data_IF_973855736285
#
_entry.id   IF_973855736285
#
_cell.length_a   1.000
_cell.length_b   1.000
_cell.length_c   1.000
_cell.angle_alpha   90.00
_cell.angle_beta   90.00
_cell.angle_gamma   90.00
#
_symmetry.space_group_name_H-M   'P 1'
#
loop_
_entity.id
_entity.type
_entity.pdbx_description
1 polymer ?
#
# COMPACT_ATOMS: atom_id res chain seq x y z
N UNK A 1 -23.43 0.28 -7.19
CA UNK A 1 -22.79 -0.32 -6.03
C UNK A 1 -21.90 -1.52 -6.13
N UNK A 2 -22.84 -2.86 -5.34
CA UNK A 2 -22.07 -4.13 -5.13
C UNK A 2 -20.69 -4.20 -6.78
N UNK A 3 -20.98 -4.07 -7.72
CA UNK A 3 -19.45 -4.29 -8.42
C UNK A 3 -18.64 -3.81 -8.00
N UNK A 4 -18.46 -2.15 -7.70
CA UNK A 4 -17.30 -1.80 -7.52
C UNK A 4 -16.58 -2.51 -5.85
N UNK A 5 -18.10 -2.77 -5.07
CA UNK A 5 -17.10 -3.06 -3.56
C UNK A 5 -16.22 -4.50 -4.01
N UNK A 6 -17.24 -5.36 -5.15
CA UNK A 6 -16.64 -6.80 -5.50
C UNK A 6 -15.15 -6.35 -5.85
N UNK A 7 -14.74 -5.38 -7.24
CA UNK A 7 -13.75 -5.20 -7.68
C UNK A 7 -12.69 -5.03 -6.27
N UNK A 8 -13.30 -3.76 -5.47
CA UNK A 8 -11.86 -3.41 -4.45
C UNK A 8 -11.34 -4.43 -3.97
N UNK A 9 -12.56 -5.57 -3.06
CA UNK A 9 -12.01 -6.57 -2.51
C UNK A 9 -11.02 -7.36 -3.65
N UNK A 10 -11.40 -7.55 -4.79
CA UNK A 10 -10.56 -8.59 -5.93
C UNK A 10 -9.19 -8.02 -5.84
N UNK A 11 -8.80 -6.29 -6.25
CA UNK A 11 -7.93 -5.75 -6.20
C UNK A 11 -6.95 -5.91 -4.76
N UNK A 12 -7.70 -5.49 -4.01
CA UNK A 12 -6.94 -5.45 -2.77
C UNK A 12 -6.47 -6.80 -2.02
N UNK A 13 -7.29 -7.86 -2.31
CA UNK A 13 -6.42 -9.33 -2.01
C UNK A 13 -5.65 -9.69 -2.63
N UNK A 14 -5.50 -9.36 -3.84
CA UNK A 14 -4.43 -9.26 -4.94
C UNK A 14 -2.93 -8.85 -4.48
N UNK A 15 -3.40 -7.68 -4.25
CA UNK A 15 -2.23 -6.51 -4.21
C UNK A 15 -1.73 -6.82 -3.18
N UNK A 16 -2.57 -7.21 -1.89
CA UNK A 16 -1.88 -7.95 -1.09
C UNK A 16 -1.12 -9.16 -0.62
N UNK A 17 -1.63 -9.91 -1.74
CA UNK A 17 -1.12 -11.89 -1.89
C UNK A 17 0.38 -11.27 -2.11
N UNK A 18 0.34 -10.30 -3.45
CA UNK A 18 2.06 -10.18 -3.75
C UNK A 18 2.63 -9.61 -3.19
N UNK A 19 2.38 -8.90 -2.15
CA UNK A 19 3.07 -7.70 -1.46
C UNK A 19 3.68 -8.69 -0.17
N UNK A 20 2.75 -9.82 0.31
CA UNK A 20 2.87 -10.81 1.10
C UNK A 20 4.18 -11.63 0.92
N UNK A 21 3.76 -12.58 -0.67
CA UNK A 21 5.03 -13.38 -1.54
C UNK A 21 6.19 -12.64 -1.69
N UNK A 22 6.26 -10.99 -1.71
CA UNK A 22 7.95 -10.25 -2.04
C UNK A 22 8.29 -10.05 -0.83
N UNK A 23 7.66 -10.69 0.77
CA UNK A 23 8.27 -10.39 2.08
C UNK A 23 8.10 -9.52 2.74
N UNK A 24 6.73 -8.39 2.17
CA UNK A 24 6.64 -7.03 2.61
C UNK A 24 5.59 -7.26 4.14
N UNK A 25 5.67 -6.95 5.42
CA UNK A 25 4.58 -7.22 6.83
C UNK A 25 3.60 -5.96 5.83
N UNK A 26 2.63 -6.46 5.55
CA UNK A 26 1.45 -5.70 5.76
C UNK A 26 0.46 -5.73 6.99
N UNK A 27 -0.06 -4.85 7.23
CA UNK A 27 -1.04 -4.68 8.73
C UNK A 27 -2.46 -4.95 7.68
N UNK A 28 -3.36 -5.51 8.82
CA UNK A 28 -4.83 -5.30 8.57
C UNK A 28 -5.54 -6.71 7.99
N UNK A 29 -6.58 -6.93 7.53
CA UNK A 29 -7.30 -8.06 7.35
C UNK A 29 -7.38 -8.00 6.18
N UNK A 30 -7.98 -9.62 5.47
CA UNK A 30 -8.51 -9.40 4.16
C UNK A 30 -9.35 -8.77 3.85
N UNK A 31 -10.18 -8.53 2.58
CA UNK A 31 -10.82 -7.26 2.40
C UNK A 31 -10.90 -5.98 2.23
N UNK A 32 -10.06 -5.78 3.26
CA UNK A 32 -9.77 -4.52 3.50
C UNK A 32 -8.93 -3.64 2.36
N UNK A 33 -9.51 -2.21 1.99
CA UNK A 33 -8.68 -1.89 0.82
C UNK A 33 -7.42 -1.00 1.26
N UNK A 34 -7.18 -0.83 2.28
CA UNK A 34 -6.20 -0.29 3.16
C UNK A 34 -4.88 -1.23 3.65
N UNK A 35 -3.87 -0.94 3.02
CA UNK A 35 -2.60 -1.84 2.91
C UNK A 35 -1.06 -0.77 3.99
N UNK A 36 -1.44 -1.03 4.93
CA UNK A 36 -0.63 -0.12 5.78
C UNK A 36 0.43 -0.73 5.55
N UNK A 37 2.45 -0.75 5.09
CA UNK A 37 3.19 -1.75 5.09
C UNK A 37 4.39 -0.89 5.93
N UNK A 38 4.86 -1.55 6.72
CA UNK A 38 5.47 -1.71 7.77
C UNK A 38 7.23 -1.32 7.63
N UNK A 39 7.57 -0.23 7.22
CA UNK A 39 9.20 0.46 7.13
C UNK A 39 9.66 0.06 8.25
N UNK A 40 9.51 0.56 9.37
CA UNK A 40 10.29 0.92 10.87
C UNK A 40 11.49 1.68 10.87
N UNK A 41 12.16 2.34 9.78
CA UNK A 41 12.86 3.56 9.80
C UNK A 41 12.19 4.44 9.30
N UNK A 42 11.92 5.58 10.48
CA UNK A 42 11.74 6.91 10.33
C UNK A 42 12.45 7.77 9.56
N UNK A 43 13.88 7.42 9.43
CA UNK A 43 14.56 8.03 8.41
C UNK A 43 14.52 8.34 6.50
N UNK A 44 14.03 6.48 6.69
CA UNK A 44 13.74 6.29 5.22
C UNK A 44 12.24 6.16 4.60
N UNK A 45 11.40 6.66 5.68
CA UNK A 45 9.92 6.69 4.98
C UNK A 45 9.83 7.77 4.21
N UNK A 46 10.38 9.13 4.33
CA UNK A 46 10.03 10.08 2.99
C UNK A 46 11.12 9.76 1.58
N UNK A 47 12.13 8.98 2.08
CA UNK A 47 12.60 8.71 1.00
C UNK A 47 12.26 7.87 -0.13
N UNK A 48 11.47 6.72 1.05
CA UNK A 48 10.39 5.68 -0.05
C UNK A 48 9.30 6.73 -0.78
N UNK A 49 8.76 7.36 -0.03
CA UNK A 49 7.79 8.37 -1.09
C UNK A 49 8.29 9.21 -2.14
N UNK A 50 9.21 9.64 -2.19
CA UNK A 50 10.00 10.18 -2.97
C UNK A 50 10.36 9.43 -4.35
N UNK A 51 10.88 8.14 -3.94
CA UNK A 51 11.09 7.12 -4.63
C UNK A 51 10.04 7.12 -5.54
N UNK A 52 8.99 6.07 -4.74
CA UNK A 52 7.86 5.77 -5.68
C UNK A 52 6.93 7.04 -6.29
N UNK A 53 6.88 8.29 -6.04
CA UNK A 53 6.92 9.31 -6.39
C UNK A 53 7.60 9.30 -8.12
N UNK A 54 8.66 9.08 -7.96
CA UNK A 54 9.48 9.53 -8.94
C UNK A 54 9.67 8.25 -10.62
N UNK A 55 9.14 7.40 -9.54
CA UNK A 55 8.36 6.14 -10.93
C UNK A 55 6.97 6.18 -10.89
N UNK A 56 6.32 7.39 -10.42
CA UNK A 56 4.74 7.36 -11.02
C UNK A 56 3.78 6.97 -10.23
N UNK A 57 4.26 6.47 -8.83
CA UNK A 57 3.77 6.16 -7.68
C UNK A 57 3.14 6.64 -6.51
N UNK A 58 2.33 7.33 -6.38
CA UNK A 58 2.24 7.81 -5.11
C UNK A 58 1.54 6.77 -4.08
N UNK A 59 2.51 7.05 -2.67
CA UNK A 59 1.91 6.44 -1.08
C UNK A 59 2.15 7.23 -0.39
N UNK A 60 1.19 7.24 0.37
CA UNK A 60 0.86 8.55 1.37
C UNK A 60 1.60 7.39 2.80
N UNK A 61 2.62 8.56 3.35
CA UNK A 61 3.23 8.06 4.38
C UNK A 61 2.67 8.57 6.05
N UNK A 62 2.31 7.50 7.09
CA UNK A 62 2.11 7.56 8.04
C UNK A 62 2.88 7.45 8.80
N UNK A 63 3.30 9.12 9.71
CA UNK A 63 4.11 9.05 10.89
C UNK A 63 3.56 9.79 12.36
N UNK A 64 4.63 10.02 13.16
CA UNK A 64 4.43 10.68 14.04
C UNK A 64 3.76 11.96 13.90
N UNK A 65 2.52 12.69 14.04
CA UNK A 65 1.53 12.07 15.73
C UNK A 65 0.49 11.09 15.37
N UNK A 66 0.60 10.66 13.87
CA UNK A 66 -0.64 9.56 13.80
C UNK A 66 -0.47 8.55 14.11
N UNK A 67 0.83 7.95 14.37
CA UNK A 67 1.80 7.05 14.71
C UNK A 67 2.69 6.86 15.69
N UNK A 68 3.11 6.17 16.74
CA UNK A 68 4.40 6.44 17.42
C UNK A 68 5.98 5.71 16.67
N UNK A 69 6.37 6.69 16.68
CA UNK A 69 7.65 7.17 16.04
C UNK A 69 8.17 5.47 15.08
N UNK A 70 8.10 4.71 16.04
CA UNK A 70 8.58 3.17 15.77
C UNK A 70 7.89 2.71 15.22
N UNK A 71 6.94 3.24 14.67
CA UNK A 71 5.56 2.04 13.97
C UNK A 71 5.20 3.30 12.59
N UNK A 72 6.46 3.98 12.47
CA UNK A 72 5.76 4.71 10.95
C UNK A 72 6.04 4.15 9.90
N UNK A 73 5.00 4.02 9.26
CA UNK A 73 4.64 2.98 8.40
C UNK A 73 4.49 3.89 7.03
N UNK A 74 3.88 3.18 5.26
CA UNK A 74 3.73 3.30 4.64
C UNK A 74 2.21 3.15 4.63
N UNK A 75 0.92 3.59 3.54
CA UNK A 75 -0.30 3.29 3.70
C UNK A 75 -0.53 3.09 2.04
N UNK A 76 -0.82 2.53 1.69
CA UNK A 76 -1.74 1.76 0.06
C UNK A 76 -2.94 1.81 0.07
N UNK A 77 -3.85 2.55 -0.44
CA UNK A 77 -5.06 2.88 -0.97
C UNK A 77 -5.51 1.91 -2.01
N UNK A 78 -6.03 1.00 -1.88
CA UNK A 78 -6.88 0.55 -3.33
C UNK A 78 -8.01 0.83 -3.13
N UNK A 79 -8.47 1.27 -4.62
CA UNK A 79 -9.72 1.79 -5.42
C UNK A 79 -10.62 0.88 -6.34
N UNK A 80 -11.47 1.11 -6.47
CA UNK A 80 -12.22 -0.23 -7.54
C UNK A 80 -11.67 0.38 -9.06
N UNK A 81 -11.16 1.45 -8.78
CA UNK A 81 -10.71 2.24 -10.91
C UNK A 81 -9.39 1.46 -10.78
N UNK A 82 -8.64 1.17 -9.98
CA UNK A 82 -7.67 0.33 -10.37
C UNK A 82 -7.55 -0.73 -11.50
N UNK A 83 -6.98 -0.60 -12.32
CA UNK A 83 -6.91 -1.83 -13.49
C UNK A 83 -5.74 -3.10 -12.72
N UNK A 84 -5.57 -3.88 -13.10
CA UNK A 84 -5.08 -5.09 -12.61
C UNK A 84 -2.63 -4.43 -13.44
N UNK A 85 -3.36 -4.25 -14.64
CA UNK A 85 -2.06 -3.55 -14.53
C UNK A 85 -1.60 -2.50 -13.87
N UNK A 86 -2.32 -1.09 -13.11
CA UNK A 86 -1.45 -0.34 -12.37
C UNK A 86 -1.01 -1.20 -11.47
N UNK A 87 -2.13 -2.30 -10.91
CA UNK A 87 -1.43 -2.64 -9.31
C UNK A 87 -0.37 -3.46 -9.76
N UNK A 88 0.01 -4.04 -10.91
CA UNK A 88 1.37 -4.71 -11.31
C UNK A 88 2.74 -3.50 -11.44
N UNK A 89 2.14 -2.49 -12.22
CA UNK A 89 3.44 -1.39 -12.11
C UNK A 89 3.68 -0.87 -10.34
N UNK A 90 2.45 -1.07 -9.62
CA UNK A 90 2.88 -0.54 -8.71
C UNK A 90 3.68 -1.85 -7.89
N UNK A 91 3.71 -2.44 -8.03
CA UNK A 91 4.55 -3.91 -7.25
C UNK A 91 6.00 -4.14 -8.14
N UNK A 92 6.39 -3.47 -8.46
CA UNK A 92 7.23 -3.53 -9.80
C UNK A 92 8.41 -2.46 -9.46
N UNK A 93 7.54 -1.58 -8.52
CA UNK A 93 8.24 0.18 -7.56
C UNK A 93 9.00 -0.81 -6.53
#
# INVERSE_FOLDING_TARGET
GAQKLARIRENSNFFRSELQKMGFEVLGDNDSPVMPIMIYNPGKIPAFSRECLKRNVAVVIVGFPATPLLLARARICISAAHSREDLNIALEV
#
